data_IF_818204017445
#
_entry.id   IF_818204017445
#
_cell.length_a   1.000
_cell.length_b   1.000
_cell.length_c   1.000
_cell.angle_alpha   90.00
_cell.angle_beta   90.00
_cell.angle_gamma   90.00
#
_symmetry.space_group_name_H-M   'P 1'
#
loop_
_entity.id
_entity.type
_entity.pdbx_description
1 polymer ?
#
# COMPACT_ATOMS: atom_id res chain seq x y z
N UNK A 1 -5.60 15.80 -18.57
CA UNK A 1 -5.08 16.64 -17.49
C UNK A 1 -4.88 15.33 -16.13
N UNK A 2 -3.47 15.45 -16.38
CA UNK A 2 -3.38 13.71 -14.91
C UNK A 2 -4.10 14.66 -14.21
N UNK A 3 -4.16 13.78 -12.71
CA UNK A 3 -5.10 14.44 -11.60
C UNK A 3 -3.31 15.40 -10.55
N UNK A 4 -3.40 15.95 -10.28
CA UNK A 4 -2.19 16.44 -9.30
C UNK A 4 -2.02 15.31 -8.17
N UNK A 5 -1.23 14.48 -8.10
CA UNK A 5 -0.80 13.49 -7.49
C UNK A 5 -0.62 14.24 -5.90
N UNK A 6 -1.53 14.32 -5.02
CA UNK A 6 -1.85 14.53 -3.33
C UNK A 6 -0.55 13.76 -2.89
N UNK A 7 -0.20 14.04 -1.88
CA UNK A 7 0.57 13.47 -0.30
C UNK A 7 -0.14 11.53 -0.23
N UNK A 8 -1.24 11.85 -0.11
CA UNK A 8 -1.87 10.68 0.39
C UNK A 8 -1.71 9.67 -0.84
N UNK A 9 -1.83 10.03 -2.04
CA UNK A 9 -2.13 9.43 -3.36
C UNK A 9 -0.47 8.83 -3.58
N UNK A 10 0.29 9.85 -2.90
CA UNK A 10 2.03 9.26 -3.03
C UNK A 10 2.55 8.59 -1.85
N UNK A 11 2.10 8.87 -0.78
CA UNK A 11 2.45 7.41 0.14
C UNK A 11 1.67 6.09 -0.40
N UNK A 12 0.04 6.22 -0.76
CA UNK A 12 -0.41 4.79 -1.46
C UNK A 12 0.29 4.48 -2.63
N UNK A 13 0.93 5.11 -3.33
CA UNK A 13 1.63 4.85 -4.21
C UNK A 13 3.09 3.73 -3.86
N UNK A 14 3.77 4.51 -3.00
CA UNK A 14 5.03 4.16 -1.81
C UNK A 14 4.98 2.91 -1.09
N UNK A 15 3.72 2.52 -0.71
CA UNK A 15 3.71 1.41 0.08
C UNK A 15 3.83 0.18 -0.62
N UNK A 16 2.48 0.31 -2.11
CA UNK A 16 2.22 -0.20 -3.08
C UNK A 16 3.91 -0.87 -3.90
N UNK A 17 4.59 0.06 -4.08
CA UNK A 17 5.81 -0.33 -4.58
C UNK A 17 6.54 -0.58 -3.66
N UNK A 18 6.79 -0.62 -2.10
CA UNK A 18 7.77 -1.22 -1.44
C UNK A 18 7.08 -2.94 -1.18
N UNK A 19 6.06 -2.99 -1.00
CA UNK A 19 5.05 -4.49 -1.10
C UNK A 19 5.77 -5.42 -2.53
N UNK A 20 5.74 -4.86 -3.46
CA UNK A 20 6.04 -5.05 -4.84
C UNK A 20 7.58 -5.80 -5.00
N UNK A 21 8.72 -4.41 -4.17
CA UNK A 21 10.06 -4.89 -4.19
C UNK A 21 10.68 -5.51 -3.24
N UNK A 22 9.49 -6.58 -2.17
CA UNK A 22 9.59 -7.24 -1.45
C UNK A 22 8.94 -8.70 -1.85
N UNK A 23 8.63 -9.13 -3.04
CA UNK A 23 8.15 -9.83 -3.40
C UNK A 23 6.60 -10.27 -3.33
N UNK A 24 5.70 -8.99 -2.87
CA UNK A 24 4.04 -9.42 -3.15
C UNK A 24 3.59 -8.75 -4.53
N UNK A 25 2.45 -9.69 -4.42
CA UNK A 25 1.60 -9.28 -5.31
C UNK A 25 0.58 -8.61 -5.29
N UNK A 26 0.22 -7.63 -5.71
CA UNK A 26 -0.96 -6.47 -5.65
C UNK A 26 -2.20 -6.50 -6.36
N UNK A 27 -3.20 -6.80 -6.03
CA UNK A 27 -4.48 -6.67 -6.88
C UNK A 27 -5.28 -5.78 -6.10
N UNK A 28 -6.14 -4.34 -7.28
CA UNK A 28 -6.95 -3.59 -7.03
C UNK A 28 -8.01 -4.30 -7.52
N UNK A 29 -9.36 -4.77 -6.11
CA UNK A 29 -10.31 -5.04 -6.35
C UNK A 29 -11.56 -4.34 -6.11
N UNK A 30 -12.07 -3.47 -7.30
CA UNK A 30 -13.27 -2.68 -5.91
C UNK A 30 -12.70 -1.46 -5.53
N UNK A 31 -13.28 -1.11 -4.26
CA UNK A 31 -12.60 -0.56 -2.89
C UNK A 31 -11.38 -1.15 -2.07
N UNK A 32 -11.14 -1.67 -2.69
CA UNK A 32 -9.88 -3.04 -1.97
C UNK A 32 -8.65 -3.00 -2.83
N UNK A 33 -7.44 -3.39 -1.68
CA UNK A 33 -6.32 -3.94 -2.66
C UNK A 33 -5.94 -5.41 -1.82
N UNK A 34 -5.78 -6.42 -2.53
CA UNK A 34 -5.15 -7.80 -2.20
C UNK A 34 -3.66 -7.96 -2.46
N UNK A 35 -3.31 -7.94 -1.29
CA UNK A 35 -1.79 -8.22 -1.07
C UNK A 35 -1.37 -9.84 -1.10
N UNK A 36 -0.65 -10.94 -1.80
CA UNK A 36 -0.62 -12.18 -1.69
C UNK A 36 1.01 -12.03 -1.90
N UNK A 37 1.54 -13.05 -1.13
CA UNK A 37 3.36 -13.72 -1.08
C UNK A 37 3.18 -15.06 -0.96
N UNK A 38 3.01 -15.57 -2.33
CA UNK A 38 3.26 -16.78 -2.74
C UNK A 38 3.82 -18.16 -1.96
N UNK A 39 5.42 -17.75 -2.18
CA UNK A 39 6.17 -18.47 -0.97
C UNK A 39 5.80 -18.59 0.40
N UNK A 40 4.84 -17.61 0.82
CA UNK A 40 5.09 -17.67 2.32
C UNK A 40 3.77 -17.76 2.61
N UNK A 41 3.28 -18.46 1.43
CA UNK A 41 1.03 -18.16 2.12
C UNK A 41 0.39 -17.22 2.64
N UNK A 42 1.04 -15.98 2.46
CA UNK A 42 0.18 -14.80 2.85
C UNK A 42 -0.87 -14.18 2.11
N UNK A 43 -1.40 -13.73 2.61
CA UNK A 43 -2.78 -13.28 2.16
C UNK A 43 -3.59 -11.79 2.97
N UNK A 44 -3.67 -10.20 2.25
CA UNK A 44 -3.76 -9.39 3.03
C UNK A 44 -5.01 -9.19 2.26
N UNK A 45 -5.96 -8.11 3.16
CA UNK A 45 -6.99 -7.08 2.33
C UNK A 45 -7.02 -6.02 2.55
N UNK A 46 -6.77 -5.02 2.08
CA UNK A 46 -6.86 -3.89 2.77
C UNK A 46 -7.92 -2.72 2.16
N UNK A 47 -9.06 -2.44 3.05
CA UNK A 47 -10.07 -1.66 1.81
C UNK A 47 -9.23 0.09 1.90
N UNK A 48 -9.72 0.22 0.30
CA UNK A 48 -8.50 1.97 -0.06
C UNK A 48 -8.87 2.65 1.22
N UNK A 49 -9.65 2.97 1.91
CA UNK A 49 -9.88 3.65 3.38
C UNK A 49 -8.96 3.38 4.60
N UNK A 50 -8.91 2.08 4.95
CA UNK A 50 -8.02 1.61 6.11
C UNK A 50 -6.18 1.87 5.88
N UNK A 51 -6.04 1.80 3.73
CA UNK A 51 -4.83 1.78 3.57
C UNK A 51 -4.77 3.29 3.86
N UNK A 52 -5.29 4.50 3.74
CA UNK A 52 -4.84 5.25 3.66
C UNK A 52 -4.34 5.92 5.01
N UNK A 53 -5.13 5.07 6.33
CA UNK A 53 -4.88 5.58 7.68
C UNK A 53 -3.93 4.95 8.13
N UNK A 54 -3.81 3.68 7.63
CA UNK A 54 -2.54 2.55 8.17
C UNK A 54 -1.12 3.08 7.65
N UNK A 55 -0.84 3.32 6.28
CA UNK A 55 0.16 4.00 5.84
C UNK A 55 0.21 5.60 6.67
N UNK A 56 -0.90 6.25 6.83
CA UNK A 56 0.05 7.08 7.74
C UNK A 56 0.40 7.32 9.00
N UNK A 57 -0.52 5.89 9.89
CA UNK A 57 0.16 5.35 11.40
C UNK A 57 1.90 4.84 11.07
N UNK A 58 2.18 4.20 10.22
CA UNK A 58 3.40 3.23 9.87
C UNK A 58 4.39 4.35 8.93
N UNK A 59 4.01 5.14 7.87
CA UNK A 59 5.35 6.19 7.55
C UNK A 59 5.98 7.24 8.55
N UNK A 60 4.80 7.21 9.36
CA UNK A 60 5.57 8.48 10.94
C UNK A 60 6.22 7.48 11.68
N UNK A 61 6.37 6.59 11.63
CA UNK A 61 7.58 6.00 12.50
C UNK A 61 8.66 5.06 11.52
N UNK A 62 8.84 5.23 10.59
CA UNK A 62 10.18 4.90 9.52
C UNK A 62 10.84 6.55 9.32
N UNK A 63 10.53 7.06 9.38
CA UNK A 63 11.19 8.62 9.43
C UNK A 63 12.32 8.84 10.57
N UNK A 64 12.46 7.87 11.35
CA UNK A 64 13.12 7.95 12.62
C UNK A 64 14.15 6.65 12.63
N UNK A 65 15.30 6.84 12.10
CA UNK A 65 16.54 5.87 11.86
C UNK A 65 17.57 6.34 11.14
#
# INVERSE_FOLDING_TARGET
MFPVVDKKQLQKMTFIINALNTGWSVKKVDDTYVFTKKHENKKEIFQETYLETFVYDNMTNIITI
#
